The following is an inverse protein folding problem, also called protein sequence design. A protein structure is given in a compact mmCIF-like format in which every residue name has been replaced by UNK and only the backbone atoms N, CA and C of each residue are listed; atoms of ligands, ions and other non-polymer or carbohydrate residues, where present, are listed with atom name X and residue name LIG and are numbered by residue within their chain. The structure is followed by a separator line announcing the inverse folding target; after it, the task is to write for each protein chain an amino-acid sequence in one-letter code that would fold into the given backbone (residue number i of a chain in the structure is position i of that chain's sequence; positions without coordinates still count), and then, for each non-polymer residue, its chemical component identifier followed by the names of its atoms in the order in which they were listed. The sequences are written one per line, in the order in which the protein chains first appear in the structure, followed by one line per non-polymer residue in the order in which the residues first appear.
data_IF_285701827356
#
_entry.id   IF_285701827356
#
_cell.length_a   1.000
_cell.length_b   1.000
_cell.length_c   1.000
_cell.angle_alpha   90.00
_cell.angle_beta   90.00
_cell.angle_gamma   90.00
#
_symmetry.space_group_name_H-M   'P 1'
#
loop_
_entity.id
_entity.type
_entity.pdbx_description
1 polymer ?
#
# COMPACT_ATOMS: atom_id res chain seq x y z
N UNK A 1 -3.08 1.57 -31.97
CA UNK A 1 -2.58 2.64 -30.96
C UNK A 1 -3.46 4.35 -31.05
N UNK A 2 -4.13 4.34 -30.30
CA UNK A 2 -4.67 5.72 -30.48
C UNK A 2 -3.96 7.06 -30.80
N UNK A 3 -4.10 7.68 -32.14
CA UNK A 3 -3.59 8.51 -32.38
C UNK A 3 -3.33 9.99 -32.12
N UNK A 4 -3.89 10.27 -31.30
CA UNK A 4 -4.27 11.02 -30.07
C UNK A 4 -3.03 10.69 -28.63
N UNK A 5 -2.42 9.90 -28.65
CA UNK A 5 -1.79 9.22 -27.84
C UNK A 5 -0.08 9.21 -28.19
N UNK A 6 0.56 9.55 -29.57
CA UNK A 6 1.08 8.91 -30.40
C UNK A 6 2.17 10.06 -29.85
N UNK A 7 1.79 11.60 -30.43
CA UNK A 7 2.73 12.66 -29.55
C UNK A 7 3.37 12.88 -28.32
N UNK A 8 2.35 11.99 -27.69
CA UNK A 8 2.73 11.66 -25.48
C UNK A 8 3.38 10.83 -25.53
N UNK A 9 3.81 10.14 -26.53
CA UNK A 9 4.55 8.91 -25.97
C UNK A 9 5.71 9.04 -26.75
N UNK A 10 6.04 9.92 -27.60
CA UNK A 10 7.16 10.48 -28.35
C UNK A 10 7.94 11.10 -27.73
N UNK A 11 6.96 12.57 -27.63
CA UNK A 11 7.74 13.42 -26.26
C UNK A 11 8.20 12.99 -24.97
N UNK A 12 7.78 11.77 -24.36
CA UNK A 12 8.61 11.53 -23.24
C UNK A 12 9.13 10.16 -23.28
N UNK A 13 10.54 9.87 -22.70
CA UNK A 13 10.59 8.49 -22.59
C UNK A 13 10.36 8.22 -21.15
N UNK A 14 9.59 6.90 -21.47
CA UNK A 14 8.77 6.76 -20.06
C UNK A 14 9.77 5.03 -19.33
N UNK A 15 10.42 5.22 -18.33
CA UNK A 15 10.88 3.79 -17.99
C UNK A 15 9.50 2.92 -17.77
N UNK A 16 9.90 1.79 -17.95
CA UNK A 16 9.19 0.69 -17.79
C UNK A 16 8.51 0.10 -16.20
N UNK A 17 7.18 0.28 -15.95
CA UNK A 17 6.97 0.26 -14.67
C UNK A 17 7.21 -1.16 -14.29
N UNK A 18 7.94 -1.39 -13.09
CA UNK A 18 8.44 -2.12 -11.85
C UNK A 18 7.18 -2.50 -11.52
N UNK A 19 6.52 -3.69 -11.10
CA UNK A 19 5.62 -3.96 -10.83
C UNK A 19 6.12 -4.12 -9.00
N UNK A 20 5.38 -3.97 -8.04
CA UNK A 20 5.45 -4.27 -6.85
C UNK A 20 4.98 -5.41 -6.13
N UNK A 21 5.91 -6.62 -5.76
CA UNK A 21 5.90 -7.79 -5.96
C UNK A 21 5.47 -8.17 -3.82
N UNK A 22 5.50 -6.40 -3.25
CA UNK A 22 5.01 -7.10 -2.36
C UNK A 22 3.43 -6.91 -2.34
N UNK A 23 2.44 -7.49 -2.14
CA UNK A 23 1.07 -7.13 -2.09
C UNK A 23 0.65 -6.62 -1.04
N UNK A 24 1.27 -7.12 0.21
CA UNK A 24 0.51 -6.39 1.31
C UNK A 24 1.41 -4.98 1.68
N UNK A 25 2.64 -4.58 1.40
CA UNK A 25 2.80 -3.14 1.31
C UNK A 25 2.29 -2.63 0.19
N UNK A 26 1.92 -2.88 -0.75
CA UNK A 26 1.01 -1.99 -1.79
C UNK A 26 0.04 -1.70 -1.45
N UNK A 27 -1.17 -2.39 -0.96
CA UNK A 27 -2.16 -2.38 -0.27
C UNK A 27 -2.36 -1.25 0.36
N UNK A 28 -1.49 -1.78 1.63
CA UNK A 28 -1.16 -0.47 2.76
C UNK A 28 -0.84 0.15 2.28
N UNK A 29 -0.43 0.39 1.68
CA UNK A 29 0.55 1.90 1.17
C UNK A 29 -1.10 2.23 0.31
N UNK A 30 -1.21 1.96 -0.66
CA UNK A 30 -2.93 2.05 -1.52
C UNK A 30 -3.66 2.91 -0.50
N UNK A 31 -3.94 2.37 0.64
CA UNK A 31 -4.92 2.55 1.85
C UNK A 31 -4.34 3.94 2.41
N UNK A 32 -2.43 4.00 2.57
CA UNK A 32 -2.33 5.12 3.35
C UNK A 32 -2.42 6.90 2.22
N UNK A 33 -2.47 6.45 1.28
CA UNK A 33 -2.40 7.68 0.02
C UNK A 33 -3.54 7.79 -0.08
N UNK A 34 -4.91 7.24 -0.20
CA UNK A 34 -6.07 7.71 -0.02
C UNK A 34 -6.20 9.14 0.30
N UNK A 35 -7.37 10.15 -0.66
CA UNK A 35 -7.47 10.94 -0.43
C UNK A 35 -6.63 12.00 0.08
N UNK A 36 -5.57 12.53 -0.06
CA UNK A 36 -4.29 13.01 0.52
C UNK A 36 -3.52 13.17 -0.87
N UNK A 37 -2.45 14.56 -0.54
CA UNK A 37 -1.50 14.84 -1.49
C UNK A 37 -0.53 14.05 -1.18
N UNK A 38 0.27 13.67 -2.56
CA UNK A 38 1.53 13.08 -1.73
C UNK A 38 2.34 12.75 -1.22
N UNK A 39 2.67 14.35 -0.80
CA UNK A 39 3.57 14.81 0.14
C UNK A 39 3.20 14.37 1.78
N UNK A 40 1.83 14.72 1.71
CA UNK A 40 0.56 14.05 3.00
C UNK A 40 1.26 12.73 3.25
N UNK A 41 1.44 12.09 1.95
CA UNK A 41 1.22 10.64 2.19
C UNK A 41 1.94 10.05 2.75
N UNK A 42 3.08 10.36 2.09
CA UNK A 42 4.41 10.09 2.25
C UNK A 42 4.89 10.20 3.43
N UNK A 43 4.60 11.45 3.90
CA UNK A 43 4.76 11.31 5.78
C UNK A 43 4.27 10.76 6.33
N UNK A 44 3.13 10.04 6.19
CA UNK A 44 2.20 9.37 7.25
C UNK A 44 2.79 8.01 6.90
N UNK A 45 3.03 7.75 5.51
CA UNK A 45 3.79 6.40 5.14
C UNK A 45 5.68 5.92 6.38
N UNK A 46 6.09 7.30 5.69
CA UNK A 46 6.96 6.90 6.68
C UNK A 46 7.31 7.08 8.18
N UNK A 47 6.19 7.72 8.66
CA UNK A 47 6.18 7.44 10.18
C UNK A 47 5.31 6.02 10.36
N UNK A 48 4.36 5.49 9.68
CA UNK A 48 3.58 4.23 10.13
C UNK A 48 4.90 3.15 9.99
N UNK A 49 6.16 3.37 8.58
CA UNK A 49 7.00 2.14 9.02
C UNK A 49 8.63 2.56 10.11
N UNK A 50 8.21 3.43 10.60
CA UNK A 50 9.04 3.72 11.60
C UNK A 50 8.49 3.52 12.82
N UNK A 51 7.53 3.13 13.08
CA UNK A 51 6.79 2.22 14.51
C UNK A 51 8.02 0.92 14.47
N UNK A 52 8.14 0.66 13.31
CA UNK A 52 8.96 -1.35 13.68
C UNK A 52 10.25 -1.22 13.50
N UNK A 53 10.79 0.22 13.97
CA UNK A 53 12.01 0.19 14.31
C UNK A 53 13.37 -0.64 13.27
N UNK A 54 13.66 -0.26 12.08
CA UNK A 54 14.63 -0.94 11.29
C UNK A 54 14.11 -1.58 10.28
N UNK A 55 12.87 -2.12 9.97
CA UNK A 55 12.18 -2.80 9.45
C UNK A 55 12.34 -2.16 7.68
N UNK A 56 12.24 -2.78 6.86
CA UNK A 56 11.76 -2.40 5.58
C UNK A 56 10.63 -1.83 5.31
N UNK A 57 9.79 -3.07 5.93
CA UNK A 57 8.15 -2.64 6.12
C UNK A 57 7.62 -3.84 7.43
N UNK A 58 6.83 -3.60 8.32
CA UNK A 58 6.12 -4.48 9.37
C UNK A 58 5.09 -5.53 8.47
N UNK A 59 5.40 -6.73 8.88
CA UNK A 59 4.34 -7.93 8.80
C UNK A 59 2.69 -7.56 9.04
N UNK A 60 2.30 -8.43 8.37
CA UNK A 60 0.90 -8.15 9.18
C UNK A 60 0.70 -8.59 10.94
N UNK A 61 1.26 -9.31 10.83
CA UNK A 61 1.38 -9.85 12.59
C UNK A 61 1.82 -8.78 13.84
N UNK A 62 2.57 -7.73 13.03
CA UNK A 62 3.16 -6.39 13.76
C UNK A 62 1.77 -5.62 13.79
N UNK A 63 1.60 -5.44 12.71
CA UNK A 63 0.52 -4.36 12.83
C UNK A 63 -0.86 -4.96 13.47
N UNK A 64 -0.97 -6.43 13.75
CA UNK A 64 -2.38 -6.29 14.25
C UNK A 64 -1.86 -6.31 16.38
N UNK A 65 -0.98 -6.42 16.50
CA UNK A 65 -0.46 -6.29 17.78
C UNK A 65 0.20 -5.46 17.87
N UNK A 66 0.18 -4.26 16.94
CA UNK A 66 -0.13 -2.42 17.51
C UNK A 66 -1.38 -1.78 17.87
N UNK A 67 -1.38 -1.08 18.94
CA UNK A 67 -2.68 -0.86 19.42
C UNK A 67 -3.54 0.02 18.14
N UNK A 68 -4.58 0.33 18.25
CA UNK A 68 -5.53 0.86 17.18
C UNK A 68 -5.11 2.70 17.43
N UNK A 69 -4.96 3.12 18.54
CA UNK A 69 -4.32 4.43 18.85
C UNK A 69 -2.78 4.71 18.53
N UNK A 70 -2.26 3.50 19.00
CA UNK A 70 -0.41 4.14 18.17
C UNK A 70 -0.94 4.04 16.23
N UNK A 71 -1.48 3.19 15.55
CA UNK A 71 -1.28 3.25 14.35
C UNK A 71 -2.46 5.05 14.00
N UNK A 72 -3.16 5.14 14.82
CA UNK A 72 -3.50 6.58 14.33
C UNK A 72 -2.86 7.86 14.92
N UNK A 73 -1.86 7.45 15.86
CA UNK A 73 -0.59 8.55 15.94
C UNK A 73 0.32 9.08 15.40
N UNK A 74 0.28 8.39 14.16
CA UNK A 74 1.03 8.68 12.59
C UNK A 74 0.83 9.11 11.54
N UNK A 75 -0.84 9.69 12.46
CA UNK A 75 -1.90 10.49 11.39
C UNK A 75 -2.77 9.57 10.23
N UNK A 76 -2.57 8.10 10.80
CA UNK A 76 -4.08 7.73 10.07
C UNK A 76 -4.87 7.57 10.10
N UNK A 77 -6.23 7.95 9.88
CA UNK A 77 -7.54 8.35 10.32
C UNK A 77 -7.83 6.83 10.50
N UNK A 78 -8.61 6.80 11.60
CA UNK A 78 -9.80 5.71 11.82
C UNK A 78 -10.19 4.91 11.33
N UNK A 79 -10.81 5.22 9.88
CA UNK A 79 -11.12 4.05 9.02
C UNK A 79 -9.82 3.29 8.17
N UNK A 80 -8.86 4.09 8.19
CA UNK A 80 -7.51 4.09 7.70
C UNK A 80 -6.72 2.60 8.47
N UNK A 81 -6.65 3.15 9.88
CA UNK A 81 -6.42 2.18 10.71
C UNK A 81 -6.64 0.76 10.62
N UNK A 82 -8.66 0.71 10.49
CA UNK A 82 -8.76 -0.11 10.32
C UNK A 82 -8.62 -1.17 9.48
N UNK A 83 -9.05 -0.42 8.11
CA UNK A 83 -8.59 -1.21 6.99
C UNK A 83 -7.39 -1.74 7.45
N UNK A 84 -6.16 -1.57 7.43
CA UNK A 84 -5.21 -2.22 7.38
C UNK A 84 -4.95 -3.20 8.60
N UNK A 85 -5.82 -3.12 9.67
CA UNK A 85 -5.92 -3.87 10.65
C UNK A 85 -6.57 -5.10 10.04
N UNK A 86 -7.40 -4.76 8.91
CA UNK A 86 -8.31 -6.19 8.43
C UNK A 86 -7.71 -6.83 7.12
N UNK A 87 -7.11 -6.01 6.99
CA UNK A 87 -6.10 -6.44 5.45
C UNK A 87 -5.09 -7.31 6.11
N UNK A 88 -4.61 -6.88 7.38
CA UNK A 88 -3.50 -7.51 8.07
C UNK A 88 -4.11 -8.95 8.61
N UNK A 89 -5.34 -9.08 9.19
CA UNK A 89 -5.54 -9.91 9.62
C UNK A 89 -5.74 -11.38 8.48
N UNK A 90 -6.40 -10.55 7.11
CA UNK A 90 -7.04 -11.60 6.13
C UNK A 90 -5.80 -12.24 5.42
N UNK A 91 -4.53 -11.61 5.82
CA UNK A 91 -3.29 -11.95 5.16
C UNK A 91 -2.70 -13.51 5.93
N UNK A 92 -2.77 -13.20 7.50
CA UNK A 92 -2.82 -13.89 8.48
C UNK A 92 -3.68 -15.26 8.17
N UNK A 93 -4.80 -15.24 7.88
CA UNK A 93 -5.74 -16.36 8.02
C UNK A 93 -5.82 -16.73 6.58
N UNK A 94 -4.89 -16.60 5.75
CA UNK A 94 -5.05 -17.07 4.27
C UNK A 94 -6.18 -17.16 3.65
N UNK A 95 -7.21 -15.94 3.89
CA UNK A 95 -8.67 -15.73 3.23
C UNK A 95 -7.78 -15.46 2.17
N UNK A 96 -7.25 -13.94 1.80
CA UNK A 96 -6.19 -14.28 0.66
C UNK A 96 -5.24 -14.60 0.02
N UNK A 97 -5.81 -15.25 -1.26
CA UNK A 97 -4.78 -15.79 -1.95
C UNK A 97 -3.94 -15.44 -3.17
N UNK A 98 -2.55 -14.38 -1.80
CA UNK A 98 -1.82 -13.47 -1.93
C UNK A 98 -1.13 -13.69 -3.39
N UNK A 99 -0.65 -15.16 -2.98
CA UNK A 99 0.25 -15.57 -4.06
C UNK A 99 0.16 -16.01 -5.76
N UNK A 100 -1.73 -16.00 -5.77
CA UNK A 100 -2.22 -16.33 -7.08
C UNK A 100 -2.70 -14.66 -7.21
N UNK A 101 -2.90 -13.65 -6.78
CA UNK A 101 -3.19 -12.35 -7.12
C UNK A 101 -3.04 -11.96 -8.68
N UNK A 102 -1.49 -11.94 -8.97
CA UNK A 102 -1.28 -11.80 -10.67
C UNK A 102 -2.07 -12.70 -11.38
N UNK A 103 -2.59 -13.55 -11.30
CA UNK A 103 -2.87 -14.38 -12.18
C UNK A 103 -4.55 -14.27 -11.80
N UNK A 104 -4.98 -13.40 -11.43
CA UNK A 104 -6.54 -13.53 -11.18
C UNK A 104 -6.75 -12.41 -12.23
N UNK A 105 -8.65 -12.79 -12.56
CA UNK A 105 -8.80 -12.04 -13.47
C UNK A 105 -9.19 -10.51 -13.17
N UNK A 106 -9.00 -9.39 -13.70
CA UNK A 106 -9.54 -8.38 -12.96
C UNK A 106 -11.19 -8.02 -13.10
N UNK A 107 -11.98 -9.15 -13.88
CA UNK A 107 -13.20 -9.27 -14.05
C UNK A 107 -14.18 -9.20 -12.84
#
# INVERSE_FOLDING_TARGET
MDPDLVPLLDAFQIEDLKPETNYYRSLTRAIIYQQLSGKAAKTISDRFIALYHGKDYPSPDDVLKTDHEILRSVGLSNAKAKYIKNISQAFLDGSIDYKNLGNLSND
#
